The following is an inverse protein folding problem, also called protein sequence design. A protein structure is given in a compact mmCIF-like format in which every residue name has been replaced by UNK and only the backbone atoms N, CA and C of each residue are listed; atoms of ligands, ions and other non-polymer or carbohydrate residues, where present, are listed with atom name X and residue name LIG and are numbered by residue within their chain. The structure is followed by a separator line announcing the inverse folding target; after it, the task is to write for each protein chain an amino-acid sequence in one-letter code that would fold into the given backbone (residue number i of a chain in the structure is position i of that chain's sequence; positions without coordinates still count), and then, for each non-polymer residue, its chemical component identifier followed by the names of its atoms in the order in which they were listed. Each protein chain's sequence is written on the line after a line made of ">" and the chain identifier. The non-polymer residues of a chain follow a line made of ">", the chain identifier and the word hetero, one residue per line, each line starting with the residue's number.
data_IF_224859636181
#
_entry.id   IF_224859636181
#
_cell.length_a   1.000
_cell.length_b   1.000
_cell.length_c   1.000
_cell.angle_alpha   90.00
_cell.angle_beta   90.00
_cell.angle_gamma   90.00
#
_symmetry.space_group_name_H-M   'P 1'
#
loop_
_entity.id
_entity.type
_entity.pdbx_description
1 polymer ?
#
# COMPACT_ATOMS: atom_id res chain seq x y z
N UNK A 1 -4.84 -8.08 15.44
CA UNK A 1 -4.58 -8.11 14.15
C UNK A 1 -5.18 -7.18 13.31
N UNK A 2 -4.21 -6.80 12.83
CA UNK A 2 -4.70 -6.07 11.37
C UNK A 2 -5.63 -6.78 10.63
N UNK A 3 -6.70 -5.65 10.37
CA UNK A 3 -8.15 -6.50 9.58
C UNK A 3 -7.99 -5.99 7.76
N UNK A 4 -7.00 -5.33 7.63
CA UNK A 4 -6.80 -4.59 6.84
C UNK A 4 -5.07 -4.56 6.58
N UNK A 5 -4.30 -4.57 5.02
CA UNK A 5 -3.18 -3.28 4.52
C UNK A 5 -3.38 -2.71 3.89
N UNK A 6 -2.44 -1.66 4.05
CA UNK A 6 -2.54 -0.41 3.82
C UNK A 6 -1.36 -0.06 2.52
N UNK A 7 -1.80 -0.01 1.38
CA UNK A 7 -0.48 0.03 0.47
C UNK A 7 -0.72 1.27 -0.39
N UNK A 8 0.63 1.96 -0.73
CA UNK A 8 0.76 3.04 -1.53
C UNK A 8 1.34 2.50 -3.01
N UNK A 9 0.99 3.48 -3.83
CA UNK A 9 1.03 3.07 -5.19
C UNK A 9 1.41 5.21 -5.98
N UNK A 10 2.56 4.99 -6.71
CA UNK A 10 2.85 6.07 -7.71
C UNK A 10 1.79 6.19 -8.63
N UNK A 11 0.50 5.79 -8.84
CA UNK A 11 -0.51 5.95 -9.70
C UNK A 11 -0.31 5.05 -10.84
N UNK A 12 1.04 3.82 -10.61
CA UNK A 12 1.81 3.35 -11.99
C UNK A 12 1.43 1.60 -11.04
N UNK A 13 2.44 1.98 -9.86
CA UNK A 13 2.48 0.74 -9.44
C UNK A 13 2.56 1.05 -7.96
N UNK A 14 2.38 -0.48 -7.13
CA UNK A 14 2.19 -0.56 -5.83
C UNK A 14 4.29 -0.59 -5.08
N UNK A 15 4.24 0.66 -4.84
CA UNK A 15 5.54 1.34 -4.06
C UNK A 15 5.76 0.41 -2.57
N UNK A 16 4.64 0.35 -1.82
CA UNK A 16 4.54 0.27 -0.54
C UNK A 16 3.39 -0.32 0.21
N UNK A 17 3.44 -1.31 1.13
CA UNK A 17 2.55 -2.15 2.06
C UNK A 17 3.07 -1.98 3.42
N UNK A 18 1.93 -1.38 4.33
CA UNK A 18 2.09 -1.49 5.51
C UNK A 18 0.75 -1.90 6.43
N UNK A 19 0.83 -2.30 7.98
CA UNK A 19 -0.30 -2.68 8.90
C UNK A 19 -1.26 -1.69 9.11
N UNK A 20 -0.60 -0.43 9.19
CA UNK A 20 -1.12 0.52 9.28
C UNK A 20 -1.43 2.11 8.39
N UNK A 21 -2.23 2.78 8.95
CA UNK A 21 -2.16 4.00 8.01
C UNK A 21 -1.59 5.07 8.16
N UNK A 22 -1.09 5.09 9.29
CA UNK A 22 -0.06 6.08 9.37
C UNK A 22 1.32 6.04 8.98
N UNK A 23 1.80 4.79 8.90
CA UNK A 23 3.14 3.94 7.87
C UNK A 23 2.63 4.53 6.86
N UNK A 24 1.02 4.26 6.30
CA UNK A 24 1.57 4.49 4.90
C UNK A 24 1.00 5.77 4.26
N UNK A 25 0.87 6.95 5.16
CA UNK A 25 0.63 7.94 5.03
C UNK A 25 1.97 9.03 5.10
N UNK A 26 2.72 8.51 6.06
CA UNK A 26 3.98 9.26 6.22
C UNK A 26 5.34 9.18 4.98
N UNK A 27 4.69 7.30 4.38
CA UNK A 27 5.72 7.29 3.12
C UNK A 27 4.99 7.93 2.22
N UNK A 28 4.06 8.18 2.13
CA UNK A 28 3.17 9.48 0.80
C UNK A 28 4.00 10.49 1.38
N UNK A 29 4.04 10.96 2.28
CA UNK A 29 4.17 12.85 2.35
C UNK A 29 5.99 12.70 2.51
N UNK A 30 6.77 11.50 2.44
CA UNK A 30 8.20 11.78 1.75
C UNK A 30 8.31 11.68 0.59
N UNK A 31 7.68 11.55 -0.53
CA UNK A 31 7.49 11.95 -1.74
C UNK A 31 6.72 13.09 -1.74
N UNK A 32 6.78 14.22 -0.98
CA UNK A 32 5.55 15.73 -1.21
C UNK A 32 6.87 16.63 -1.60
N UNK A 33 8.42 16.67 -1.96
CA UNK A 33 8.98 17.49 -2.69
C UNK A 33 9.13 16.58 -4.16
N UNK A 34 8.63 15.67 -4.72
CA UNK A 34 8.53 15.12 -6.01
C UNK A 34 7.18 16.23 -6.67
N UNK A 35 7.94 16.70 -7.83
CA UNK A 35 7.33 17.11 -8.92
C UNK A 35 6.05 15.97 -9.14
N UNK A 36 5.88 14.08 -9.42
CA UNK A 36 4.82 13.62 -9.54
C UNK A 36 4.95 13.18 -8.32
N UNK A 37 4.20 14.09 -7.10
CA UNK A 37 3.46 13.79 -5.81
C UNK A 37 2.16 13.67 -5.96
N UNK A 38 1.18 14.21 -6.78
CA UNK A 38 -0.30 14.07 -6.91
C UNK A 38 -0.58 12.48 -7.46
N UNK A 39 0.31 12.33 -8.07
CA UNK A 39 0.31 10.84 -8.04
C UNK A 39 0.25 9.96 -7.30
N UNK A 40 0.87 10.00 -6.35
CA UNK A 40 1.17 8.99 -4.67
C UNK A 40 -0.16 9.30 -4.00
N UNK A 41 -0.83 7.90 -3.99
CA UNK A 41 -1.93 7.61 -2.85
C UNK A 41 -1.81 6.79 -2.13
N UNK A 42 -2.40 6.68 -1.47
CA UNK A 42 -2.75 5.17 -0.03
C UNK A 42 -4.02 4.98 0.19
N UNK A 43 -4.25 3.65 -0.14
CA UNK A 43 -5.31 3.29 0.09
C UNK A 43 -5.84 1.72 1.26
N UNK A 44 -6.90 1.31 1.80
CA UNK A 44 -6.45 -0.19 2.29
C UNK A 44 -7.31 -0.59 2.19
N UNK A 45 -7.33 -2.04 1.79
CA UNK A 45 -7.81 -3.37 1.32
C UNK A 45 -7.63 -4.48 2.49
N UNK A 46 -8.99 -4.72 2.55
CA UNK A 46 -9.42 -5.32 3.62
C UNK A 46 -8.86 -7.27 3.56
N UNK A 47 -7.94 -8.33 4.10
CA UNK A 47 -7.71 -9.52 4.58
C UNK A 47 -8.55 -10.03 3.43
N UNK A 48 -9.87 -10.11 3.56
CA UNK A 48 -10.74 -10.71 2.87
C UNK A 48 -11.08 -10.21 1.38
N UNK A 49 -10.53 -9.42 1.13
CA UNK A 49 -10.82 -8.72 -0.12
C UNK A 49 -10.01 -9.08 -0.83
N UNK A 50 -8.68 -8.94 -0.17
CA UNK A 50 -7.03 -9.06 -0.98
C UNK A 50 -7.34 -10.27 -2.18
N UNK A 51 -7.64 -10.88 -1.80
CA UNK A 51 -8.00 -12.17 -3.11
C UNK A 51 -8.89 -11.78 -3.86
N UNK A 52 -9.36 -10.82 -4.27
CA UNK A 52 -9.80 -10.62 -5.73
C UNK A 52 -8.88 -9.24 -6.01
N UNK A 53 -7.67 -8.97 -5.38
CA UNK A 53 -6.81 -7.68 -5.89
C UNK A 53 -5.42 -8.88 -5.87
N UNK A 54 -5.18 -9.17 -7.24
CA UNK A 54 -3.69 -10.78 -7.24
C UNK A 54 -2.57 -9.80 -7.03
N UNK A 55 -2.52 -8.26 -7.79
CA UNK A 55 -1.11 -7.61 -7.97
C UNK A 55 -0.95 -6.97 -6.09
N UNK A 56 -1.93 -6.53 -5.53
CA UNK A 56 -1.48 -6.63 -4.25
C UNK A 56 -1.25 -7.84 -3.46
N UNK A 57 -1.79 -8.66 -3.43
CA UNK A 57 -1.96 -9.97 -2.76
C UNK A 57 -0.32 -10.15 -3.08
N UNK A 58 0.07 -10.36 -4.18
CA UNK A 58 1.32 -10.68 -4.86
C UNK A 58 2.34 -9.70 -4.07
N UNK A 59 2.16 -8.61 -3.88
CA UNK A 59 3.36 -7.52 -3.41
C UNK A 59 2.88 -7.95 -1.89
N UNK A 60 2.08 -7.99 -1.08
CA UNK A 60 2.20 -8.20 0.21
C UNK A 60 2.64 -9.66 0.85
N UNK A 61 2.50 -10.37 -0.11
CA UNK A 61 3.47 -11.43 -0.11
C UNK A 61 4.70 -11.70 -0.06
N UNK A 62 5.06 -11.35 -1.12
CA UNK A 62 6.42 -10.77 -1.31
C UNK A 62 7.31 -9.92 -0.59
N UNK A 63 6.12 -9.38 0.20
CA UNK A 63 6.75 -8.10 1.48
C UNK A 63 6.71 -9.47 2.59
N UNK A 64 6.44 -10.19 3.05
CA UNK A 64 5.93 -11.42 4.35
C UNK A 64 4.93 -10.46 5.02
N UNK A 65 3.76 -10.22 4.53
CA UNK A 65 2.54 -9.52 4.91
C UNK A 65 1.67 -10.84 4.97
N UNK A 66 2.12 -11.81 3.74
CA UNK A 66 0.60 -13.22 3.86
C UNK A 66 1.54 -14.21 3.89
N UNK A 67 1.39 -15.16 4.21
CA UNK A 67 2.03 -16.24 4.28
C UNK A 67 0.91 -17.30 3.95
#
# INVERSE_FOLDING_TARGET
>A
MASKLWFVTDGVRLIGVFEDKESAKEKVEMYQDDPDYDYFCYYSISYDDLEDYPEEFDFAMKKGFLD
#
